data_IF_153671036715
#
_entry.id   IF_153671036715
#
_cell.length_a   1.000
_cell.length_b   1.000
_cell.length_c   1.000
_cell.angle_alpha   90.00
_cell.angle_beta   90.00
_cell.angle_gamma   90.00
#
_symmetry.space_group_name_H-M   'P 1'
#
loop_
_entity.id
_entity.type
_entity.pdbx_description
1 polymer ?
#
# COMPACT_ATOMS: atom_id res chain seq x y z
N UNK A 1 -21.51 -54.66 3.77
CA UNK A 1 -21.22 -53.38 3.27
C UNK A 1 -19.76 -52.44 3.03
N UNK A 2 -19.49 -52.23 2.19
CA UNK A 2 -18.46 -50.89 2.49
C UNK A 2 -18.79 -49.73 2.84
N UNK A 3 -18.25 -49.53 4.07
CA UNK A 3 -18.15 -48.18 4.50
C UNK A 3 -17.33 -47.08 3.69
N UNK A 4 -18.40 -46.36 3.19
CA UNK A 4 -18.00 -45.27 2.57
C UNK A 4 -17.27 -43.78 2.80
N UNK A 5 -15.94 -44.17 3.18
CA UNK A 5 -14.91 -43.24 3.51
C UNK A 5 -14.89 -41.92 2.72
N UNK A 6 -15.98 -40.97 2.74
CA UNK A 6 -16.32 -39.54 2.21
C UNK A 6 -14.84 -38.93 2.69
N UNK A 7 -13.66 -38.92 2.12
CA UNK A 7 -12.80 -38.24 2.45
C UNK A 7 -13.10 -36.56 1.67
N UNK A 8 -13.62 -35.66 2.44
CA UNK A 8 -13.37 -34.64 2.12
C UNK A 8 -12.61 -34.24 1.58
N UNK A 9 -11.69 -34.54 0.54
CA UNK A 9 -10.35 -33.88 0.04
C UNK A 9 -10.65 -31.84 0.19
N UNK A 10 -10.80 -31.48 1.53
CA UNK A 10 -10.92 -29.99 1.54
C UNK A 10 -9.27 -29.82 0.98
N UNK A 11 -8.79 -29.27 -0.33
CA UNK A 11 -8.01 -29.15 -0.73
C UNK A 11 -7.91 -27.95 -0.19
N UNK A 12 -6.63 -27.60 0.88
CA UNK A 12 -6.08 -26.26 1.87
C UNK A 12 -5.69 -25.53 0.64
N UNK A 13 -5.73 -24.49 0.57
CA UNK A 13 -4.77 -23.34 -0.31
C UNK A 13 -3.25 -23.24 -0.23
N UNK A 14 -2.72 -24.16 0.44
CA UNK A 14 -1.03 -24.17 0.70
C UNK A 14 -0.41 -25.06 -0.33
N UNK A 15 0.54 -24.09 -1.09
CA UNK A 15 0.89 -24.36 -2.39
C UNK A 15 2.30 -25.80 -2.36
N UNK A 16 2.47 -25.81 -0.92
CA UNK A 16 3.56 -26.01 -0.32
C UNK A 16 3.34 -26.68 1.10
N UNK A 17 3.96 -27.84 1.90
CA UNK A 17 4.10 -27.93 3.13
C UNK A 17 4.81 -26.69 3.78
N UNK A 18 6.02 -26.40 3.21
CA UNK A 18 6.43 -25.21 3.91
C UNK A 18 6.35 -23.83 3.36
N UNK A 19 5.55 -23.54 2.84
CA UNK A 19 4.02 -22.24 2.49
C UNK A 19 3.93 -22.48 3.98
N UNK A 20 3.04 -23.88 4.61
CA UNK A 20 2.20 -24.15 5.61
C UNK A 20 2.83 -23.90 6.96
N UNK A 21 3.80 -24.47 7.02
CA UNK A 21 5.06 -24.21 8.02
C UNK A 21 5.17 -23.04 8.47
N UNK A 22 5.57 -21.86 7.58
CA UNK A 22 6.11 -20.50 7.32
C UNK A 22 4.70 -19.64 7.79
N UNK A 23 3.34 -20.13 7.01
CA UNK A 23 2.10 -19.40 7.91
C UNK A 23 2.03 -19.65 9.48
N UNK A 24 1.94 -21.07 9.65
CA UNK A 24 1.93 -21.32 11.10
C UNK A 24 2.65 -20.93 12.10
N UNK A 25 4.61 -20.78 11.89
CA UNK A 25 5.25 -19.86 12.27
C UNK A 25 4.73 -18.38 12.47
N UNK A 26 4.33 -18.05 11.50
CA UNK A 26 3.87 -16.47 11.82
C UNK A 26 2.76 -16.40 12.65
N UNK A 27 1.69 -16.82 12.79
CA UNK A 27 0.35 -17.01 13.39
C UNK A 27 0.74 -17.41 15.19
N UNK A 28 1.66 -18.31 15.03
CA UNK A 28 2.67 -18.66 16.45
C UNK A 28 3.32 -17.44 17.12
N UNK A 29 3.91 -16.32 16.37
CA UNK A 29 4.59 -15.12 16.71
C UNK A 29 3.36 -14.63 17.12
N UNK A 30 2.41 -14.49 16.65
CA UNK A 30 1.27 -13.82 16.91
C UNK A 30 0.47 -13.92 18.46
N UNK A 31 0.46 -15.63 18.22
CA UNK A 31 -0.09 -16.09 19.71
C UNK A 31 1.29 -15.98 20.62
N UNK A 32 1.79 -15.67 20.69
CA UNK A 32 2.92 -15.40 21.82
C UNK A 32 2.96 -13.85 22.21
N UNK A 33 2.24 -13.03 20.97
CA UNK A 33 2.42 -11.33 21.47
C UNK A 33 1.19 -11.36 22.48
N UNK A 34 -0.30 -11.93 21.50
CA UNK A 34 -1.61 -11.12 21.69
C UNK A 34 -2.49 -12.24 22.33
N UNK A 35 -1.97 -13.47 22.72
CA UNK A 35 -2.73 -14.64 23.50
C UNK A 35 -3.96 -15.16 22.35
N UNK A 36 -4.23 -16.32 23.21
CA UNK A 36 -5.21 -17.07 22.06
C UNK A 36 -6.44 -16.24 21.39
N UNK A 37 -7.41 -15.18 22.32
CA UNK A 37 -8.88 -14.97 22.01
C UNK A 37 -8.26 -13.86 20.59
N UNK A 38 -7.38 -12.69 20.97
CA UNK A 38 -6.73 -11.85 19.56
C UNK A 38 -6.39 -12.55 18.51
N UNK A 39 -5.52 -13.59 18.51
CA UNK A 39 -4.88 -14.49 17.36
C UNK A 39 -6.13 -14.82 16.80
N UNK A 40 -7.03 -15.48 17.31
CA UNK A 40 -8.22 -16.09 17.21
C UNK A 40 -9.29 -15.03 15.80
N UNK A 41 -9.27 -14.12 16.75
CA UNK A 41 -9.98 -12.51 16.55
C UNK A 41 -9.42 -12.19 15.01
N UNK A 42 -8.20 -12.14 14.70
CA UNK A 42 -7.50 -11.85 13.83
C UNK A 42 -6.95 -12.61 12.75
N UNK A 43 -6.87 -13.89 12.97
CA UNK A 43 -7.28 -14.77 11.74
C UNK A 43 -8.49 -15.29 11.34
N UNK A 44 -9.48 -14.65 11.86
CA UNK A 44 -10.86 -14.75 11.08
C UNK A 44 -11.24 -13.64 10.52
N UNK A 45 -10.47 -12.54 10.88
CA UNK A 45 -10.61 -11.27 10.07
C UNK A 45 -9.72 -11.20 8.64
N UNK A 46 -9.09 -12.07 8.73
CA UNK A 46 -7.96 -12.46 7.53
C UNK A 46 -8.93 -12.96 6.26
N UNK A 47 -8.68 -13.02 4.80
CA UNK A 47 -9.58 -13.41 3.93
C UNK A 47 -9.05 -14.74 3.70
N UNK A 48 -8.83 -15.79 4.30
CA UNK A 48 -8.80 -17.30 4.37
C UNK A 48 -9.86 -17.88 4.28
N UNK A 49 -9.82 -19.14 3.58
CA UNK A 49 -10.94 -19.90 3.46
C UNK A 49 -11.20 -20.68 5.02
N UNK A 50 -12.61 -20.96 5.02
CA UNK A 50 -12.86 -21.39 6.71
C UNK A 50 -11.89 -22.65 6.67
N UNK A 51 -11.89 -23.55 5.44
CA UNK A 51 -10.92 -24.93 6.06
C UNK A 51 -9.44 -24.50 5.86
N UNK A 52 -8.81 -23.76 6.11
CA UNK A 52 -7.54 -23.27 6.59
C UNK A 52 -7.44 -22.81 7.79
N UNK A 53 -8.63 -21.47 8.07
CA UNK A 53 -8.76 -20.80 9.47
C UNK A 53 -8.91 -22.24 10.32
N UNK A 54 -9.41 -23.07 10.40
CA UNK A 54 -9.37 -24.41 10.86
C UNK A 54 -8.55 -25.06 11.14
N UNK A 55 -8.03 -24.86 10.36
CA UNK A 55 -6.16 -26.02 9.88
C UNK A 55 -5.37 -25.13 11.04
N UNK A 56 -5.08 -23.68 10.58
CA UNK A 56 -4.44 -22.81 11.19
C UNK A 56 -4.74 -23.28 12.99
N UNK A 57 -6.04 -22.83 13.26
CA UNK A 57 -6.98 -23.04 14.60
C UNK A 57 -6.33 -23.89 15.27
N UNK A 58 -6.70 -24.84 14.67
CA UNK A 58 -6.24 -26.44 15.49
C UNK A 58 -4.77 -26.64 15.16
N UNK A 59 -4.04 -26.23 14.66
CA UNK A 59 -2.02 -26.57 14.90
C UNK A 59 -1.98 -25.59 16.05
N UNK A 60 -2.49 -24.52 16.18
CA UNK A 60 -1.97 -23.51 17.19
C UNK A 60 -2.71 -23.66 18.21
N UNK A 61 -3.91 -24.77 18.58
CA UNK A 61 -4.73 -24.83 19.67
C UNK A 61 -5.18 -23.84 20.12
N UNK A 62 -6.18 -22.68 19.22
CA UNK A 62 -7.06 -21.63 19.69
C UNK A 62 -8.09 -22.18 20.03
N UNK A 63 -8.95 -21.77 20.82
CA UNK A 63 -10.05 -21.95 21.40
C UNK A 63 -11.45 -21.71 19.74
N UNK A 64 -12.12 -22.77 20.24
CA UNK A 64 -13.00 -22.73 18.49
C UNK A 64 -13.42 -21.80 17.97
N UNK A 65 -13.61 -21.70 16.94
CA UNK A 65 -14.16 -20.19 16.77
C UNK A 65 -15.50 -20.27 16.52
N UNK A 66 -16.30 -19.62 17.50
CA UNK A 66 -17.61 -19.44 17.90
C UNK A 66 -18.15 -19.25 16.87
N UNK A 67 -19.37 -20.12 16.68
CA UNK A 67 -20.03 -19.96 14.92
C UNK A 67 -21.05 -18.39 15.62
N UNK A 68 -21.19 -17.75 16.64
CA UNK A 68 -21.65 -16.51 17.09
C UNK A 68 -20.61 -15.26 16.43
N UNK A 69 -19.55 -15.48 16.63
CA UNK A 69 -18.70 -14.80 15.58
C UNK A 69 -19.34 -14.21 14.64
N UNK A 70 -20.55 -13.49 14.18
CA UNK A 70 -20.98 -12.75 13.00
C UNK A 70 -19.81 -12.76 12.21
N UNK A 71 -19.77 -13.23 11.32
CA UNK A 71 -19.12 -12.30 9.94
C UNK A 71 -19.66 -10.99 10.23
N UNK A 72 -19.25 -9.91 10.70
CA UNK A 72 -19.07 -9.09 10.19
C UNK A 72 -18.82 -8.61 9.04
N UNK A 73 -20.32 -9.27 8.10
CA UNK A 73 -19.67 -9.08 6.70
C UNK A 73 -19.09 -7.23 6.47
N UNK A 74 -17.45 -8.35 5.90
CA UNK A 74 -16.72 -6.48 6.04
C UNK A 74 -17.59 -5.62 5.31
N UNK A 75 -17.59 -4.35 6.40
CA UNK A 75 -18.99 -3.83 5.68
C UNK A 75 -17.55 -2.78 4.98
N UNK A 76 -17.40 -3.05 3.87
CA UNK A 76 -16.76 -2.44 2.81
C UNK A 76 -17.42 -0.90 3.18
N UNK A 77 -16.52 0.23 3.66
CA UNK A 77 -17.15 1.59 3.72
C UNK A 77 -17.04 1.81 2.21
N UNK A 78 -18.24 1.90 1.38
CA UNK A 78 -18.45 2.08 0.13
C UNK A 78 -18.17 3.14 -0.50
N UNK A 79 -16.77 3.84 0.74
CA UNK A 79 -16.41 5.28 0.33
C UNK A 79 -14.70 4.57 -0.83
N UNK A 80 -15.10 4.50 -1.88
CA UNK A 80 -13.78 4.14 -3.35
C UNK A 80 -12.26 4.45 -2.67
N UNK A 81 -11.38 4.83 -1.89
CA UNK A 81 -10.54 5.32 -1.26
C UNK A 81 -10.11 4.29 -0.01
N UNK A 82 -10.64 3.28 0.22
CA UNK A 82 -10.07 2.10 0.98
C UNK A 82 -9.17 1.01 0.33
N UNK A 83 -8.03 1.02 -0.03
CA UNK A 83 -6.71 0.48 -0.12
C UNK A 83 -7.51 -1.40 0.72
N UNK A 84 -8.78 -1.55 0.78
CA UNK A 84 -8.78 -2.73 1.47
C UNK A 84 -8.94 -4.11 0.78
N UNK A 85 -7.93 -4.20 -0.19
CA UNK A 85 -8.46 -5.95 -0.68
C UNK A 85 -6.72 -6.09 -0.07
N UNK A 86 -6.61 -6.38 1.10
CA UNK A 86 -5.03 -6.31 1.47
C UNK A 86 -4.29 -7.34 1.26
N UNK A 87 -5.34 -8.84 1.26
CA UNK A 87 -4.76 -10.17 0.90
C UNK A 87 -6.01 -11.08 0.19
N UNK A 88 -5.74 -10.93 -1.06
CA UNK A 88 -6.27 -12.50 -1.75
C UNK A 88 -5.59 -13.49 -1.70
N UNK A 89 -4.66 -13.30 -1.18
CA UNK A 89 -3.99 -14.79 -0.63
C UNK A 89 -2.74 -14.80 0.18
N UNK A 90 -2.89 -16.31 0.82
CA UNK A 90 -2.04 -16.32 2.19
C UNK A 90 -0.18 -15.92 1.63
N UNK A 91 0.10 -16.30 0.33
CA UNK A 91 1.48 -16.60 -0.15
C UNK A 91 1.43 -14.78 0.00
N UNK A 92 0.77 -13.89 -0.35
CA UNK A 92 1.06 -12.47 -0.08
C UNK A 92 1.31 -12.15 1.30
N UNK A 93 0.86 -12.60 2.13
CA UNK A 93 0.83 -12.30 3.60
C UNK A 93 2.71 -12.35 4.30
N UNK A 94 3.01 -13.48 3.47
CA UNK A 94 4.45 -13.92 4.08
C UNK A 94 5.71 -12.83 3.06
N UNK A 95 5.22 -12.95 2.11
CA UNK A 95 5.70 -11.85 1.03
C UNK A 95 5.91 -10.31 1.53
N UNK A 96 4.69 -10.13 1.86
CA UNK A 96 4.59 -8.71 2.69
C UNK A 96 5.29 -8.26 4.12
N UNK A 97 5.23 -9.34 4.81
CA UNK A 97 6.00 -9.31 6.42
C UNK A 97 7.47 -8.95 5.57
N UNK A 98 8.40 -9.87 4.85
CA UNK A 98 9.34 -10.01 3.87
C UNK A 98 9.85 -8.48 3.54
N UNK A 99 9.03 -7.86 2.83
CA UNK A 99 9.34 -6.87 2.34
C UNK A 99 9.45 -5.72 3.51
N UNK A 100 8.99 -6.02 4.36
CA UNK A 100 8.91 -4.87 5.92
C UNK A 100 10.26 -5.22 6.44
N UNK A 101 10.78 -6.38 6.39
CA UNK A 101 11.17 -6.91 6.93
C UNK A 101 12.92 -6.42 6.32
N UNK A 102 13.29 -6.45 5.10
CA UNK A 102 13.97 -6.32 4.27
C UNK A 102 13.66 -4.17 4.18
N UNK A 103 13.12 -3.71 4.74
CA UNK A 103 12.97 -2.27 5.04
C UNK A 103 13.68 -2.46 6.29
N UNK A 104 12.93 -2.62 7.41
CA UNK A 104 13.88 -2.74 8.75
C UNK A 104 15.22 -3.17 8.64
N UNK A 105 15.63 -3.95 7.76
CA UNK A 105 17.09 -4.41 8.07
C UNK A 105 17.66 -3.08 7.57
N UNK A 106 17.38 -2.52 6.34
CA UNK A 106 18.32 -1.19 5.64
C UNK A 106 18.10 0.15 6.12
N UNK A 107 16.84 0.64 6.93
CA UNK A 107 16.57 1.50 7.34
C UNK A 107 15.98 1.45 9.02
N UNK A 108 16.20 0.71 9.72
CA UNK A 108 15.64 0.19 11.47
C UNK A 108 14.54 0.43 11.39
N UNK A 109 14.22 0.45 13.22
CA UNK A 109 12.68 0.28 13.33
C UNK A 109 11.70 1.76 12.95
N UNK A 110 12.53 2.45 13.53
CA UNK A 110 11.55 4.15 13.33
C UNK A 110 10.84 4.21 12.32
N UNK A 111 12.16 4.37 10.87
CA UNK A 111 11.60 4.64 10.06
C UNK A 111 10.63 3.57 9.43
N UNK A 112 10.83 2.32 9.70
CA UNK A 112 9.78 0.93 8.88
C UNK A 112 8.68 1.23 9.69
N UNK A 113 8.91 1.33 10.81
CA UNK A 113 7.18 1.78 11.73
C UNK A 113 6.18 2.70 11.05
N UNK A 114 7.38 3.98 10.86
CA UNK A 114 6.53 4.90 10.30
C UNK A 114 6.21 4.67 8.83
N UNK A 115 6.84 4.41 8.22
CA UNK A 115 6.56 3.49 6.88
C UNK A 115 5.09 2.90 6.69
N UNK A 116 4.83 2.36 7.87
CA UNK A 116 4.16 0.98 7.63
C UNK A 116 2.70 1.75 8.01
N UNK A 117 2.67 3.09 8.94
CA UNK A 117 1.74 4.12 9.21
C UNK A 117 1.37 4.41 8.23
N UNK A 118 1.56 4.45 7.16
CA UNK A 118 2.16 5.72 6.16
C UNK A 118 0.60 4.69 5.08
N UNK A 119 1.12 3.58 4.83
CA UNK A 119 0.44 2.25 3.90
C UNK A 119 -0.88 2.13 4.60
N UNK A 120 -1.49 2.41 5.69
CA UNK A 120 -2.98 2.62 6.14
C UNK A 120 -3.55 1.07 6.20
N UNK A 121 -2.78 -0.24 6.61
CA UNK A 121 -3.26 -1.30 6.61
C UNK A 121 -4.49 -1.57 7.95
N UNK A 122 -5.08 -2.28 7.46
CA UNK A 122 -6.45 -2.24 8.66
C UNK A 122 -5.61 -3.43 10.03
N UNK A 123 -5.95 -3.51 11.04
CA UNK A 123 -5.68 -3.63 12.46
C UNK A 123 -5.18 -5.05 12.48
N UNK A 124 -6.12 -5.87 12.03
CA UNK A 124 -5.94 -7.59 11.73
C UNK A 124 -4.56 -7.64 10.86
N UNK A 125 -3.78 -6.84 9.85
CA UNK A 125 -2.95 -6.96 8.92
C UNK A 125 -1.82 -6.23 9.89
N UNK A 126 -1.93 -4.78 10.34
CA UNK A 126 -1.16 -4.15 11.47
C UNK A 126 -0.71 -4.83 11.98
N UNK A 127 -1.15 -5.50 13.00
CA UNK A 127 -0.74 -6.86 14.34
C UNK A 127 -0.27 -7.82 13.53
N UNK A 128 -0.49 -8.37 12.07
CA UNK A 128 0.32 -9.60 11.77
C UNK A 128 1.76 -9.09 10.99
N UNK A 129 2.02 -8.25 10.50
CA UNK A 129 2.77 -7.50 10.03
C UNK A 129 4.17 -7.05 11.29
N UNK A 130 3.30 -6.03 12.02
CA UNK A 130 4.40 -5.93 13.40
C UNK A 130 4.51 -6.78 14.17
N UNK A 131 4.24 -7.91 14.63
CA UNK A 131 4.27 -9.16 15.39
C UNK A 131 5.83 -9.98 14.68
N UNK A 132 5.77 -9.90 13.23
CA UNK A 132 6.72 -10.66 12.55
C UNK A 132 7.49 -9.71 12.39
N UNK A 133 7.89 -8.56 12.24
CA UNK A 133 9.24 -8.02 11.92
C UNK A 133 10.09 -7.95 13.19
N UNK A 134 11.46 -8.50 12.21
CA UNK A 134 12.82 -8.38 13.36
C UNK A 134 13.26 -7.27 14.44
N UNK A 135 12.14 -6.59 14.71
CA UNK A 135 12.51 -5.72 15.53
C UNK A 135 13.12 -5.81 17.10
N UNK A 136 14.01 -5.17 17.28
CA UNK A 136 14.61 -5.37 18.51
C UNK A 136 14.02 -5.53 19.79
N UNK A 137 14.69 -6.79 20.96
CA UNK A 137 13.38 -6.61 22.09
C UNK A 137 12.92 -5.95 22.76
N UNK A 138 13.71 -4.34 22.62
CA UNK A 138 13.65 -3.17 23.82
C UNK A 138 12.19 -2.75 23.15
N UNK A 139 12.07 -2.92 21.74
CA UNK A 139 10.56 -2.43 21.16
C UNK A 139 9.55 -2.78 21.66
N UNK A 140 8.69 -2.39 22.53
CA UNK A 140 7.27 -2.73 22.88
C UNK A 140 6.11 -2.89 21.86
N UNK A 141 5.99 -4.36 20.74
CA UNK A 141 5.21 -4.29 19.61
C UNK A 141 3.87 -3.93 20.05
N UNK A 142 3.49 -4.28 20.92
CA UNK A 142 1.76 -3.88 21.52
C UNK A 142 1.66 -2.46 21.32
N UNK A 143 2.66 -1.74 21.72
CA UNK A 143 2.74 -0.41 22.10
C UNK A 143 2.69 0.56 20.69
N UNK A 144 3.71 0.05 19.99
CA UNK A 144 4.01 0.26 18.55
C UNK A 144 2.77 -0.02 17.61
N UNK A 145 2.12 -1.23 17.28
CA UNK A 145 1.22 -1.36 16.88
C UNK A 145 -0.26 -0.92 16.56
N UNK A 146 -0.70 -0.25 18.07
CA UNK A 146 -1.75 0.25 18.45
C UNK A 146 -1.57 2.12 18.36
N UNK A 147 -0.18 2.26 18.22
CA UNK A 147 0.06 3.72 17.35
C UNK A 147 -0.38 3.73 16.13
N UNK A 148 0.32 2.63 15.35
CA UNK A 148 0.03 2.68 13.76
C UNK A 148 -1.42 2.49 13.75
N UNK A 149 -2.43 1.89 14.39
CA UNK A 149 -3.36 1.74 14.20
C UNK A 149 -4.28 3.17 14.41
N UNK A 150 -3.56 3.27 15.43
CA UNK A 150 -4.45 5.12 15.96
C UNK A 150 -3.96 6.08 14.99
N UNK A 151 -2.46 6.21 14.50
CA UNK A 151 -2.55 7.06 13.40
C UNK A 151 -3.55 7.16 12.52
N UNK A 152 -4.06 8.01 12.38
CA UNK A 152 -5.44 9.18 11.83
C UNK A 152 -5.59 8.19 10.11
N UNK A 153 -6.33 7.73 9.93
CA UNK A 153 -6.61 6.88 8.46
C UNK A 153 -6.38 8.50 7.42
N UNK A 154 -6.25 9.47 7.76
CA UNK A 154 -6.17 10.69 6.79
C UNK A 154 -4.40 10.63 6.37
N UNK A 155 -3.68 10.07 6.58
CA UNK A 155 -2.32 10.24 6.26
C UNK A 155 -1.59 8.99 5.67
N UNK A 156 -2.72 8.53 4.36
CA UNK A 156 -2.37 7.57 3.30
C UNK A 156 -1.34 8.48 2.25
N UNK A 157 0.14 8.23 2.36
CA UNK A 157 0.67 8.69 1.87
C UNK A 157 1.41 7.39 1.12
N UNK A 158 0.85 6.65 0.50
CA UNK A 158 1.56 5.44 -0.71
C UNK A 158 1.21 5.75 -1.54
N UNK A 159 1.88 5.29 -2.92
CA UNK A 159 2.21 5.55 -4.15
C UNK A 159 1.25 4.27 -4.50
N UNK A 160 1.11 2.77 -3.78
CA UNK A 160 0.44 1.75 -4.01
C UNK A 160 -1.30 2.40 -4.03
N UNK A 161 -1.85 1.46 -4.90
CA UNK A 161 -3.32 1.14 -4.55
C UNK A 161 -3.74 -0.28 -3.60
N UNK A 162 -2.64 -0.71 -3.95
CA UNK A 162 -2.95 -2.09 -3.17
C UNK A 162 -1.43 -2.85 -2.95
N UNK A 163 -1.35 -4.06 -1.93
CA UNK A 163 -0.05 -4.69 -1.31
C UNK A 163 0.19 -5.47 -3.13
N UNK A 164 -0.71 -6.31 -3.86
CA UNK A 164 -0.46 -6.60 -5.30
C UNK A 164 0.44 -5.94 -5.97
N UNK A 165 0.02 -4.44 -6.20
CA UNK A 165 0.91 -2.94 -6.73
C UNK A 165 2.01 -2.95 -6.41
N UNK A 166 2.23 -2.99 -5.09
CA UNK A 166 3.45 -2.84 -4.55
C UNK A 166 4.51 -3.89 -4.92
N UNK A 167 3.84 -5.14 -4.35
CA UNK A 167 4.70 -6.48 -4.62
C UNK A 167 5.18 -6.57 -6.29
N UNK A 168 4.31 -6.46 -6.64
CA UNK A 168 4.44 -6.25 -8.76
C UNK A 168 5.19 -5.23 -9.50
N UNK A 169 5.41 -4.28 -8.52
CA UNK A 169 5.98 -3.00 -8.39
C UNK A 169 8.10 -3.52 -8.27
N UNK A 170 7.83 -4.09 -7.07
CA UNK A 170 9.34 -4.76 -6.50
C UNK A 170 9.62 -5.55 -7.53
N UNK A 171 8.71 -6.53 -7.97
CA UNK A 171 8.99 -8.09 -8.83
C UNK A 171 9.95 -7.28 -10.19
N UNK A 172 8.99 -6.30 -10.70
CA UNK A 172 9.53 -5.54 -12.16
C UNK A 172 10.34 -4.92 -11.83
N UNK A 173 11.10 -4.91 -10.70
CA UNK A 173 12.51 -4.11 -10.78
C UNK A 173 13.14 -5.07 -10.16
N UNK A 174 12.98 -6.18 -10.02
CA UNK A 174 14.16 -7.18 -9.59
C UNK A 174 14.14 -7.70 -10.99
N UNK A 175 13.01 -8.07 -12.14
CA UNK A 175 13.30 -8.51 -13.33
C UNK A 175 14.37 -8.10 -13.90
N UNK A 176 14.06 -6.24 -14.19
CA UNK A 176 14.95 -5.34 -14.45
C UNK A 176 16.08 -5.21 -14.41
N UNK A 177 16.67 -5.32 -13.18
CA UNK A 177 18.09 -6.16 -12.90
C UNK A 177 19.11 -7.15 -12.45
N UNK A 178 17.57 -8.15 -12.93
CA UNK A 178 18.62 -9.32 -13.14
C UNK A 178 18.55 -9.23 -14.87
N UNK A 179 17.77 -8.93 -15.79
CA UNK A 179 17.83 -8.83 -17.21
C UNK A 179 18.79 -7.43 -17.51
N UNK A 180 19.19 -6.46 -17.07
CA UNK A 180 19.85 -5.40 -17.31
C UNK A 180 21.07 -4.47 -16.51
N UNK A 181 21.24 -3.78 -17.03
CA UNK A 181 22.14 -2.80 -16.21
C UNK A 181 21.66 -2.48 -14.51
N UNK A 182 22.56 -2.14 -13.48
CA UNK A 182 21.75 -1.30 -12.31
C UNK A 182 21.61 -0.47 -12.57
N UNK A 183 22.69 0.78 -13.40
CA UNK A 183 22.22 2.18 -13.41
C UNK A 183 20.59 2.51 -14.15
N UNK A 184 20.78 1.61 -15.26
CA UNK A 184 19.95 2.17 -15.97
C UNK A 184 18.06 1.60 -15.00
N UNK A 185 18.49 0.58 -14.49
CA UNK A 185 17.42 0.29 -13.23
C UNK A 185 17.17 1.48 -12.17
N UNK A 186 18.26 1.96 -11.93
CA UNK A 186 17.95 3.15 -10.65
C UNK A 186 17.72 4.00 -11.40
N UNK A 187 18.18 4.62 -12.57
CA UNK A 187 17.71 5.78 -13.50
C UNK A 187 16.00 5.63 -13.32
N UNK A 188 15.53 4.24 -13.86
CA UNK A 188 14.39 4.08 -14.10
C UNK A 188 13.66 4.39 -12.82
N UNK A 189 13.78 4.16 -12.08
CA UNK A 189 13.36 4.92 -10.61
C UNK A 189 13.41 5.90 -10.13
N UNK A 190 14.36 6.58 -10.48
CA UNK A 190 14.37 8.00 -10.12
C UNK A 190 13.23 8.75 -11.27
N UNK A 191 12.54 8.09 -12.11
CA UNK A 191 12.26 8.92 -13.03
C UNK A 191 10.35 8.54 -13.10
N UNK A 192 10.40 7.36 -11.91
CA UNK A 192 9.23 7.27 -11.44
C UNK A 192 8.60 8.71 -10.26
N UNK A 193 7.56 9.30 -10.22
CA UNK A 193 7.43 10.22 -9.27
C UNK A 193 6.39 9.53 -8.23
N UNK A 194 7.41 8.86 -7.62
CA UNK A 194 6.83 7.99 -5.96
C UNK A 194 7.37 8.68 -4.69
N UNK A 195 6.48 8.97 -4.10
CA UNK A 195 7.08 9.23 -2.76
C UNK A 195 8.57 8.86 -2.16
N UNK A 196 9.58 9.46 -1.55
CA UNK A 196 10.75 8.82 -0.71
C UNK A 196 10.23 7.76 0.12
N UNK A 197 9.05 7.72 0.45
CA UNK A 197 8.87 6.30 1.43
C UNK A 197 8.51 4.84 0.47
N UNK A 198 8.26 5.23 -0.76
CA UNK A 198 7.87 3.94 -1.72
C UNK A 198 9.36 3.75 -2.21
N UNK A 199 10.06 4.92 -2.83
CA UNK A 199 11.40 4.65 -3.27
C UNK A 199 12.37 3.62 -2.08
N UNK A 200 12.52 4.45 -0.95
CA UNK A 200 13.49 3.58 0.34
C UNK A 200 12.39 2.32 0.16
N UNK A 201 11.32 1.81 0.53
CA UNK A 201 10.59 0.54 0.27
C UNK A 201 11.25 -0.83 -0.95
N UNK A 202 11.35 0.18 -2.26
CA UNK A 202 11.65 -0.47 -3.72
C UNK A 202 13.18 -0.76 -3.48
N UNK A 203 13.91 0.08 -3.05
CA UNK A 203 15.01 0.30 -3.19
C UNK A 203 16.07 -0.76 -1.46
N UNK A 204 14.70 -1.46 -0.05
CA UNK A 204 15.01 -2.22 0.45
C UNK A 204 14.96 -3.58 0.00
N UNK A 205 14.18 -3.46 -1.01
CA UNK A 205 13.97 -5.00 -1.73
C UNK A 205 14.42 -5.72 -2.76
N UNK A 206 15.11 -4.30 -3.31
CA UNK A 206 16.11 -5.27 -4.47
C UNK A 206 17.50 -6.01 -4.42
N UNK A 207 17.32 -7.22 -4.25
CA UNK A 207 18.55 -7.89 -4.00
C UNK A 207 19.86 -7.72 -5.07
N UNK A 208 20.48 -7.40 -5.20
CA UNK A 208 21.81 -6.67 -5.99
C UNK A 208 22.95 -6.63 -5.01
N UNK A 209 24.02 -7.29 -5.13
CA UNK A 209 25.06 -7.17 -4.25
C UNK A 209 26.09 -6.19 -4.32
N UNK A 210 25.78 -5.72 -6.01
CA UNK A 210 26.74 -4.53 -6.33
C UNK A 210 26.46 -3.26 -5.47
N UNK A 211 24.95 -3.06 -4.98
CA UNK A 211 24.28 -2.13 -4.32
C UNK A 211 25.00 -1.80 -2.56
N UNK A 212 26.38 -1.77 -2.72
CA UNK A 212 27.45 -1.88 -1.19
C UNK A 212 26.95 -0.84 -0.04
N UNK A 213 26.45 0.15 -0.60
CA UNK A 213 25.75 1.39 0.50
C UNK A 213 24.33 2.03 -0.09
N UNK A 214 23.50 0.62 0.23
CA UNK A 214 21.75 1.12 0.12
C UNK A 214 21.24 2.59 0.40
N UNK A 215 21.55 2.78 1.43
CA UNK A 215 21.11 3.78 2.23
C UNK A 215 21.44 5.28 1.64
N UNK A 216 22.79 5.08 1.58
CA UNK A 216 23.23 6.04 0.46
C UNK A 216 22.56 6.75 -0.73
N UNK A 217 22.58 5.08 -1.56
CA UNK A 217 22.08 5.35 -2.96
C UNK A 217 20.75 5.86 -2.62
N UNK A 218 20.13 5.08 -2.05
CA UNK A 218 18.38 5.08 -2.03
C UNK A 218 18.23 6.70 -2.20
N UNK A 219 19.32 7.47 -0.84
CA UNK A 219 19.21 9.17 -0.63
C UNK A 219 19.55 9.75 -2.09
N UNK A 220 20.49 9.62 -3.05
CA UNK A 220 21.21 9.95 -4.42
C UNK A 220 19.63 9.81 -4.99
N UNK A 221 19.02 8.63 -5.20
CA UNK A 221 17.56 8.42 -6.22
C UNK A 221 16.60 9.23 -5.37
N UNK A 222 16.08 9.49 -4.22
CA UNK A 222 15.36 10.25 -3.86
C UNK A 222 15.30 11.68 -4.54
N UNK A 223 16.69 12.20 -4.09
CA UNK A 223 17.64 13.26 -4.89
C UNK A 223 17.02 13.78 -6.41
N UNK A 224 17.14 13.22 -6.82
CA UNK A 224 17.46 12.81 -8.51
C UNK A 224 15.83 12.90 -8.69
N UNK A 225 14.85 12.08 -8.07
CA UNK A 225 13.61 11.78 -7.84
C UNK A 225 12.86 13.01 -7.73
N UNK A 226 13.03 14.44 -6.79
CA UNK A 226 12.60 15.60 -6.68
C UNK A 226 12.73 16.13 -7.91
N UNK A 227 14.25 16.23 -8.23
CA UNK A 227 15.20 16.94 -9.50
C UNK A 227 13.83 17.16 -10.32
N UNK A 228 13.58 15.70 -10.68
CA UNK A 228 12.81 15.27 -11.75
C UNK A 228 11.09 15.53 -11.49
N UNK A 229 10.81 15.62 -10.57
CA UNK A 229 9.26 16.11 -10.69
C UNK A 229 9.26 17.34 -10.84
N UNK A 230 10.44 18.15 -10.42
CA UNK A 230 10.21 19.84 -9.85
C UNK A 230 10.38 19.92 -11.48
N UNK A 231 10.99 19.67 -12.23
CA UNK A 231 11.52 19.62 -13.77
C UNK A 231 10.23 19.70 -14.99
N UNK A 232 9.48 18.31 -14.39
CA UNK A 232 8.26 18.02 -15.20
C UNK A 232 7.32 19.15 -14.81
N UNK A 233 7.51 19.17 -13.45
CA UNK A 233 6.36 20.31 -13.33
C UNK A 233 6.45 21.26 -13.69
N UNK A 234 7.28 22.24 -13.63
CA UNK A 234 7.89 23.74 -14.29
C UNK A 234 7.81 23.65 -15.90
N UNK A 235 7.79 22.43 -16.46
CA UNK A 235 7.55 22.42 -18.11
C UNK A 235 6.29 22.28 -18.51
N UNK A 236 5.28 21.58 -17.01
CA UNK A 236 4.10 21.43 -17.92
C UNK A 236 3.69 22.57 -16.65
N UNK A 237 3.91 23.35 -16.49
CA UNK A 237 3.73 24.79 -16.23
C UNK A 237 3.62 25.60 -17.45
N UNK A 238 5.05 25.58 -17.70
CA UNK A 238 5.35 26.72 -19.10
C UNK A 238 4.40 26.36 -20.50
N UNK A 239 3.98 24.84 -20.72
CA UNK A 239 2.83 24.86 -21.28
C UNK A 239 1.58 25.08 -21.46
N UNK A 240 1.52 25.26 -19.63
CA UNK A 240 -0.11 25.80 -19.00
C UNK A 240 -0.40 27.31 -19.03
N UNK A 241 0.69 28.00 -18.90
CA UNK A 241 0.36 29.02 -18.74
C UNK A 241 0.86 29.96 -20.51
N UNK A 242 0.66 29.08 -21.56
CA UNK A 242 0.35 29.26 -22.86
C UNK A 242 -1.60 29.38 -23.02
N UNK A 243 -1.92 28.75 -22.27
CA UNK A 243 -3.49 28.83 -22.12
C UNK A 243 -3.96 28.64 -20.56
N UNK A 244 -4.37 30.17 -20.86
CA UNK A 244 -5.10 30.86 -19.52
C UNK A 244 -5.09 30.05 -18.42
N UNK A 245 -4.53 30.58 -17.05
CA UNK A 245 -4.36 30.12 -15.44
C UNK A 245 -3.71 31.08 -14.90
N UNK A 246 -4.89 31.00 -13.83
CA UNK A 246 -4.11 32.28 -12.27
C UNK A 246 -3.06 31.78 -11.44
N UNK A 247 -2.19 32.70 -11.00
CA UNK A 247 -0.90 32.60 -10.38
C UNK A 247 -1.72 31.95 -9.42
N UNK A 248 -2.82 31.88 -8.41
CA UNK A 248 -3.22 30.93 -7.50
C UNK A 248 -3.09 29.43 -7.34
N UNK A 249 -3.63 28.96 -8.36
CA UNK A 249 -3.68 27.83 -9.34
C UNK A 249 -2.22 27.40 -9.13
N UNK A 250 -1.44 27.99 -9.22
CA UNK A 250 0.18 27.63 -9.67
C UNK A 250 0.67 27.76 -8.16
N UNK A 251 0.61 28.37 -7.16
CA UNK A 251 0.97 28.18 -5.88
C UNK A 251 0.46 27.40 -5.23
N UNK A 252 -0.92 26.81 -5.40
CA UNK A 252 -1.27 25.97 -4.59
C UNK A 252 -0.29 24.60 -5.53
N UNK A 253 -0.64 24.16 -6.64
CA UNK A 253 0.21 23.54 -7.25
C UNK A 253 1.79 23.01 -6.85
N UNK A 254 2.44 24.32 -6.46
CA UNK A 254 3.71 23.74 -5.72
C UNK A 254 3.80 23.71 -4.38
N UNK A 255 2.78 24.16 -3.90
CA UNK A 255 2.78 23.75 -1.83
C UNK A 255 2.51 22.22 -2.46
N UNK A 256 1.55 21.76 -3.18
CA UNK A 256 0.97 20.51 -3.09
C UNK A 256 2.47 19.61 -3.48
N UNK A 257 2.80 19.51 -4.42
CA UNK A 257 4.52 18.76 -4.57
C UNK A 257 5.80 19.19 -3.91
N UNK A 258 5.67 19.79 -3.26
CA UNK A 258 7.01 20.40 -2.06
C UNK A 258 6.66 19.41 -0.78
N UNK A 259 4.85 19.77 -0.08
CA UNK A 259 4.92 18.82 0.89
C UNK A 259 4.36 17.56 0.54
N UNK A 260 4.14 16.98 -0.58
CA UNK A 260 4.27 15.21 -1.11
C UNK A 260 5.30 14.63 -1.52
N UNK A 261 6.36 15.50 -2.25
CA UNK A 261 7.53 14.33 -2.35
C UNK A 261 9.00 15.40 -2.32
N UNK A 262 8.79 16.61 -1.65
CA UNK A 262 10.16 17.02 -1.27
C UNK A 262 10.44 17.58 0.40
N UNK A 263 9.54 17.61 1.08
CA UNK A 263 9.84 17.91 2.70
C UNK A 263 9.43 16.70 3.59
N UNK A 264 9.69 16.10 4.55
CA UNK A 264 9.48 15.09 5.52
C UNK A 264 8.63 15.59 5.81
N UNK A 265 7.59 14.55 5.74
CA UNK A 265 6.37 14.34 6.51
C UNK A 265 5.58 14.87 8.00
N UNK A 266 5.58 16.16 8.23
CA UNK A 266 5.36 16.89 9.91
C UNK A 266 4.09 16.98 9.33
N UNK A 267 3.51 16.97 10.86
CA UNK A 267 2.07 17.53 11.15
C UNK A 267 1.38 18.48 10.63
N UNK A 268 2.00 19.36 10.39
CA UNK A 268 1.59 20.48 9.83
C UNK A 268 1.53 21.04 8.55
N UNK A 269 2.18 20.56 7.60
CA UNK A 269 2.01 20.24 6.27
C UNK A 269 1.10 19.58 5.43
N UNK A 270 0.57 18.96 6.03
CA UNK A 270 -0.80 17.94 5.37
C UNK A 270 -1.90 18.58 6.03
N UNK A 271 -2.40 20.14 6.96
CA UNK A 271 -3.21 20.46 6.81
C UNK A 271 -3.12 21.55 5.93
N UNK A 272 -2.50 22.11 5.27
CA UNK A 272 -2.14 23.40 4.42
C UNK A 272 -2.52 21.91 2.93
N UNK A 273 -2.04 21.16 2.69
CA UNK A 273 -2.58 20.42 1.24
C UNK A 273 -3.70 19.92 1.15
N UNK A 274 -4.62 19.66 2.37
CA UNK A 274 -5.76 19.49 2.18
C UNK A 274 -6.77 20.30 1.67
N UNK A 275 -6.04 21.68 2.38
CA UNK A 275 -7.06 23.24 1.89
C UNK A 275 -6.53 23.77 0.61
N UNK A 276 -5.74 22.60 0.02
CA UNK A 276 -5.32 23.72 -1.44
C UNK A 276 -5.53 23.02 -2.08
N UNK A 277 -5.33 21.30 -2.46
CA UNK A 277 -6.77 20.11 -2.82
C UNK A 277 -7.83 20.66 -3.17
N UNK A 278 -8.80 20.90 -1.57
CA UNK A 278 -9.98 21.65 -1.88
C UNK A 278 -10.28 22.35 -2.78
N UNK A 279 -9.64 23.54 -2.61
CA UNK A 279 -9.37 24.66 -3.07
C UNK A 279 -9.43 24.61 -4.89
N UNK A 280 -8.35 23.71 -5.23
CA UNK A 280 -8.08 23.32 -6.77
C UNK A 280 -9.38 22.57 -7.37
N UNK A 281 -9.93 21.62 -6.94
CA UNK A 281 -11.18 21.06 -7.38
C UNK A 281 -12.37 21.73 -6.92
N UNK A 282 -12.62 22.40 -5.89
CA UNK A 282 -13.94 23.78 -6.49
C UNK A 282 -13.43 24.58 -7.27
N UNK A 283 -12.38 24.89 -7.89
CA UNK A 283 -12.11 26.47 -8.56
C UNK A 283 -12.58 25.25 -10.21
N UNK A 284 -11.91 23.88 -10.30
CA UNK A 284 -12.31 23.58 -11.12
C UNK A 284 -13.57 23.43 -12.06
N UNK A 285 -14.32 22.68 -10.72
CA UNK A 285 -15.48 22.46 -11.52
C UNK A 285 -16.01 24.11 -11.55
N UNK A 286 -15.65 25.35 -10.87
CA UNK A 286 -16.62 26.47 -11.22
C UNK A 286 -15.65 27.04 -12.60
N UNK A 287 -14.74 26.39 -13.37
CA UNK A 287 -14.19 27.15 -14.31
C UNK A 287 -14.95 25.78 -16.13
N UNK A 288 -15.46 25.10 -15.84
CA UNK A 288 -16.61 24.47 -17.04
C UNK A 288 -17.76 25.38 -16.88
N UNK A 289 -17.49 26.38 -18.40
CA UNK A 289 -18.57 26.97 -19.03
C UNK A 289 -19.65 26.26 -18.56
N UNK A 290 -20.67 26.44 -18.29
CA UNK A 290 -22.19 25.94 -18.63
C UNK A 290 -22.69 26.82 -20.00
N UNK A 291 -22.39 25.78 -21.51
CA UNK A 291 -22.67 25.87 -21.86
C UNK A 291 -24.28 25.51 -22.34
N UNK A 292 -25.39 26.16 -23.05
CA UNK A 292 -26.61 26.19 -23.04
C UNK A 292 -26.89 25.56 -24.21
N UNK A 293 -27.14 24.19 -23.98
CA UNK A 293 -27.87 23.53 -25.22
C UNK A 293 -28.59 24.58 -26.20
N UNK A 294 -28.00 24.94 -27.36
CA UNK A 294 -28.47 25.50 -28.80
C UNK A 294 -29.35 24.79 -29.30
N UNK A 295 -30.33 24.88 -29.92
CA UNK A 295 -30.95 24.28 -30.63
C UNK A 295 -30.51 24.41 -32.35
N UNK A 296 -30.15 23.44 -32.51
CA UNK A 296 -30.09 22.88 -34.25
C UNK A 296 -31.13 22.20 -34.95
N UNK A 297 -32.47 22.60 -35.35
CA UNK A 297 -33.04 22.27 -36.36
C UNK A 297 -32.25 22.46 -37.91
N UNK A 298 -32.15 21.32 -38.81
CA UNK A 298 -32.58 21.05 -39.85
C UNK A 298 -31.86 20.32 -40.82
N UNK A 299 -32.69 19.28 -40.85
CA UNK A 299 -32.28 17.76 -42.33
C UNK A 299 -33.46 18.15 -42.78
N UNK A 300 -33.53 18.93 -44.17
CA UNK A 300 -34.21 18.58 -45.27
C UNK A 300 -34.03 17.33 -45.99
N UNK A 301 -34.55 16.16 -46.13
CA UNK A 301 -34.93 15.34 -46.81
C UNK A 301 -35.97 14.97 -46.82
N UNK A 302 -37.32 14.79 -47.72
CA UNK A 302 -38.44 14.60 -48.53
C UNK A 302 -38.00 14.10 -49.99
N UNK A 303 -38.47 12.60 -50.52
CA UNK A 303 -38.47 12.73 -51.77
C UNK A 303 -40.05 12.41 -52.23
N UNK A 304 -39.89 12.62 -53.61
CA UNK A 304 -40.99 12.52 -54.31
C UNK A 304 -42.30 12.17 -54.00
N UNK A 305 -43.64 13.09 -54.68
CA UNK A 305 -44.22 12.99 -55.90
C UNK A 305 -44.65 14.11 -56.02
#
# INVERSE_FOLDING_TARGET
MPNNVNKSNETTDFSSNQELLNTINAWKAMLKVYGKNETLETLTAFNYKNSDIKLIADKLRLPKPSNRTSRKKLVLPSNKNTTAEVFISKDRLLDTINIWNAMLKVHGPTETLAALATFGYGKAVTKMITTNLQLPKSINRIAETEKIINASKSKKSTDFSSNQELLKTIDNFKEMLNTGELSKTLECLAELSYTPISIKLIMANLDSPEIKDRETITKKIIEANQTNIIANSDKNRDKLSSTQNNPQTRNNMKDYIYNTYIKPNTVENDLHNKSCIKNLTEKAINSVPSEPLSNTEKDKTSPQR
#
